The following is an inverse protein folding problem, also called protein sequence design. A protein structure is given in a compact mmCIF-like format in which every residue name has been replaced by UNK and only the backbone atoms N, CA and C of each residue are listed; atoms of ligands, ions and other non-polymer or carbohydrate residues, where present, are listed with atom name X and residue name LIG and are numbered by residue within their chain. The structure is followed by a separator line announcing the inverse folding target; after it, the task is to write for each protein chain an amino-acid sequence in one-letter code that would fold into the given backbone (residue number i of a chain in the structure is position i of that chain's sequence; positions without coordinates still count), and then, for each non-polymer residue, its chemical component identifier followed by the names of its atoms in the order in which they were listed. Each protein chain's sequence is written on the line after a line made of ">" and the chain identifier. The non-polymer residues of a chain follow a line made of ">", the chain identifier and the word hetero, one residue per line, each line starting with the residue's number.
data_IF_283715854908
#
_entry.id   IF_283715854908
#
_cell.length_a   1.000
_cell.length_b   1.000
_cell.length_c   1.000
_cell.angle_alpha   90.00
_cell.angle_beta   90.00
_cell.angle_gamma   90.00
#
_symmetry.space_group_name_H-M   'P 1'
#
loop_
_entity.id
_entity.type
_entity.pdbx_description
1 polymer ?
#
# COMPACT_ATOMS: atom_id res chain seq x y z
N UNK A 1 -4.99 -10.04 13.16
CA UNK A 1 -4.52 -9.43 11.51
C UNK A 1 -3.27 -9.59 11.13
N UNK A 2 -3.03 -10.43 9.98
CA UNK A 2 -2.15 -10.14 9.32
C UNK A 2 -0.74 -8.90 8.66
N UNK A 3 0.31 -8.41 9.78
CA UNK A 3 0.79 -7.47 9.16
C UNK A 3 1.00 -7.28 7.77
N UNK A 4 1.41 -6.21 6.85
CA UNK A 4 1.97 -6.17 5.55
C UNK A 4 3.52 -6.07 6.19
N UNK A 5 4.14 -6.99 5.33
CA UNK A 5 5.60 -6.82 5.30
C UNK A 5 6.43 -5.48 5.48
N UNK A 6 7.57 -5.74 5.98
CA UNK A 6 8.86 -4.67 5.96
C UNK A 6 9.01 -4.73 4.63
N UNK A 7 9.07 -3.35 3.91
CA UNK A 7 9.60 -3.15 2.25
C UNK A 7 11.51 -2.82 2.41
N UNK A 8 12.35 -4.02 2.48
CA UNK A 8 13.42 -3.23 1.95
C UNK A 8 13.64 -1.88 1.13
N UNK A 9 14.70 -0.95 1.18
CA UNK A 9 15.24 -0.27 -0.21
C UNK A 9 15.82 -1.04 -1.18
N UNK A 10 15.78 -0.51 -2.24
CA UNK A 10 16.29 -1.10 -3.45
C UNK A 10 18.04 -0.81 -3.26
N UNK A 11 18.96 -0.05 -2.30
CA UNK A 11 20.22 -0.23 -1.68
C UNK A 11 20.52 -1.20 -0.69
N UNK A 12 19.67 -1.60 -0.49
CA UNK A 12 20.11 -2.33 0.85
C UNK A 12 20.71 -4.19 0.27
N UNK A 13 21.35 -4.54 1.42
CA UNK A 13 22.22 -5.55 0.58
C UNK A 13 21.49 -7.07 0.16
N UNK A 14 21.73 -7.78 -0.75
CA UNK A 14 20.97 -8.55 -1.35
C UNK A 14 19.80 -7.87 -2.45
N UNK A 15 19.55 -7.02 -2.79
CA UNK A 15 18.32 -6.36 -3.67
C UNK A 15 18.40 -7.36 -4.50
N UNK A 16 17.29 -7.95 -5.43
CA UNK A 16 16.32 -8.64 -6.27
C UNK A 16 17.05 -7.78 -7.42
N UNK A 17 18.09 -7.42 -7.90
CA UNK A 17 18.53 -6.42 -8.84
C UNK A 17 19.10 -7.74 -9.93
N UNK A 18 17.77 -7.45 -11.28
CA UNK A 18 18.38 -8.45 -12.13
C UNK A 18 17.48 -9.26 -12.32
N UNK A 19 16.05 -9.21 -11.49
CA UNK A 19 14.78 -10.38 -11.24
C UNK A 19 13.92 -9.11 -12.08
N UNK A 20 13.02 -10.44 -12.51
CA UNK A 20 11.40 -9.64 -12.98
C UNK A 20 10.65 -9.22 -12.32
N UNK A 21 10.22 -7.92 -12.13
CA UNK A 21 8.88 -7.25 -11.09
C UNK A 21 8.18 -6.21 -12.33
N UNK A 22 6.94 -6.28 -11.26
CA UNK A 22 5.77 -5.31 -11.66
C UNK A 22 6.19 -4.18 -10.92
N UNK A 23 6.38 -2.78 -11.17
CA UNK A 23 6.76 -1.63 -9.86
C UNK A 23 5.03 -0.73 -9.68
N UNK A 24 4.76 -0.68 -8.45
CA UNK A 24 3.68 -0.09 -7.98
C UNK A 24 3.76 1.47 -7.70
N UNK A 25 3.01 2.91 -7.91
CA UNK A 25 3.41 3.86 -7.70
C UNK A 25 3.30 3.65 -6.06
N UNK A 26 4.19 4.35 -5.67
CA UNK A 26 4.14 4.36 -3.77
C UNK A 26 3.57 5.45 -3.50
N UNK A 27 2.16 5.44 -2.60
CA UNK A 27 1.42 6.85 -2.23
C UNK A 27 2.17 6.68 -1.10
N UNK A 28 2.27 8.30 -0.30
CA UNK A 28 2.66 8.41 0.46
C UNK A 28 1.55 8.81 1.67
N UNK A 29 1.07 7.92 2.93
CA UNK A 29 -0.20 7.93 3.48
C UNK A 29 0.31 6.90 4.88
N UNK A 30 -0.87 6.26 5.20
CA UNK A 30 -0.86 5.36 6.24
C UNK A 30 -1.36 4.03 5.91
N UNK A 31 -0.65 3.16 5.78
CA UNK A 31 -1.05 1.47 6.12
C UNK A 31 -2.18 0.91 6.74
N UNK A 32 -3.45 0.74 5.72
CA UNK A 32 -4.44 -0.26 6.04
C UNK A 32 -4.82 -1.40 6.19
N UNK A 33 -5.34 -1.41 6.96
CA UNK A 33 -5.95 -3.40 6.76
C UNK A 33 -7.49 -3.55 6.68
N UNK A 34 -7.94 -4.08 5.93
CA UNK A 34 -9.63 -4.09 5.88
C UNK A 34 -9.63 -6.08 5.63
N UNK A 35 -10.26 -6.81 6.95
CA UNK A 35 -10.13 -7.79 7.34
C UNK A 35 -11.60 -8.65 6.56
N UNK A 36 -11.80 -9.47 5.44
CA UNK A 36 -13.35 -9.53 5.36
C UNK A 36 -13.23 -10.90 5.69
N UNK A 37 -14.25 -11.61 6.46
CA UNK A 37 -14.22 -12.94 6.53
C UNK A 37 -15.86 -13.98 6.04
N UNK A 38 -15.45 -15.26 5.51
CA UNK A 38 -17.06 -15.62 4.91
C UNK A 38 -18.21 -15.86 6.29
N UNK A 39 -18.15 -16.00 7.43
CA UNK A 39 -19.17 -15.71 8.34
C UNK A 39 -19.84 -14.62 8.64
N UNK A 40 -18.77 -13.32 8.16
CA UNK A 40 -18.96 -11.75 9.26
C UNK A 40 -18.78 -10.86 8.05
N UNK A 41 -18.58 -10.99 6.87
CA UNK A 41 -18.41 -10.22 5.90
C UNK A 41 -17.07 -9.15 6.46
N UNK A 42 -17.47 -7.50 5.97
CA UNK A 42 -15.74 -6.96 6.80
C UNK A 42 -16.45 -6.55 8.22
N UNK A 43 -15.28 -6.53 8.91
CA UNK A 43 -15.20 -6.51 10.41
C UNK A 43 -14.13 -6.27 11.08
N UNK A 44 -13.16 -6.45 10.41
CA UNK A 44 -11.86 -5.95 11.10
C UNK A 44 -11.08 -4.81 10.69
N UNK A 45 -10.85 -3.92 11.28
CA UNK A 45 -9.82 -2.81 10.46
C UNK A 45 -8.50 -2.52 11.39
N UNK A 46 -7.21 -1.98 10.60
CA UNK A 46 -6.59 -2.04 11.95
C UNK A 46 -5.20 -0.82 10.99
N UNK A 47 -4.38 -0.36 11.19
CA UNK A 47 -3.30 0.18 11.03
C UNK A 47 -2.01 -0.75 11.23
N UNK A 48 -0.91 -0.58 10.54
CA UNK A 48 0.27 -1.71 11.05
C UNK A 48 0.27 -2.10 12.44
N UNK A 49 0.16 -1.34 13.34
CA UNK A 49 0.40 -1.08 14.81
C UNK A 49 -0.83 -1.82 15.48
N UNK A 50 -2.24 -1.33 15.39
CA UNK A 50 -3.36 -1.48 15.85
C UNK A 50 -4.50 -1.44 14.98
N UNK A 51 -5.81 -2.14 15.82
CA UNK A 51 -7.01 -2.09 15.01
C UNK A 51 -7.54 -0.49 15.56
N UNK A 52 -8.57 -0.14 14.65
CA UNK A 52 -9.13 0.71 14.84
C UNK A 52 -10.57 0.15 14.08
N UNK A 53 -12.06 1.12 14.74
CA UNK A 53 -13.18 1.21 13.95
C UNK A 53 -13.74 2.73 14.25
N UNK A 54 -14.99 2.58 13.69
CA UNK A 54 -15.42 4.50 13.18
C UNK A 54 -15.28 5.25 13.83
N UNK A 55 -15.26 4.68 15.27
CA UNK A 55 -15.03 6.05 16.34
C UNK A 55 -13.69 6.25 16.33
N UNK A 56 -12.80 6.04 15.69
CA UNK A 56 -11.26 6.17 15.34
C UNK A 56 -11.18 7.69 15.15
N UNK A 57 -10.57 8.47 15.11
CA UNK A 57 -10.31 10.07 15.01
C UNK A 57 -9.56 10.21 13.89
N UNK A 58 -8.80 9.50 13.61
CA UNK A 58 -7.96 9.77 12.74
C UNK A 58 -8.34 8.95 11.42
N UNK A 59 -8.46 7.36 11.57
CA UNK A 59 -9.12 6.47 10.72
C UNK A 59 -10.40 6.05 10.58
N UNK A 60 -11.30 6.55 11.06
CA UNK A 60 -12.50 5.93 11.21
C UNK A 60 -13.30 6.25 9.98
N UNK A 61 -13.12 7.21 9.62
CA UNK A 61 -13.79 7.76 7.88
C UNK A 61 -13.25 6.47 6.56
N UNK A 62 -11.99 5.85 7.03
CA UNK A 62 -11.17 5.67 6.02
C UNK A 62 -12.04 3.57 6.10
N UNK A 63 -12.55 3.53 6.80
CA UNK A 63 -13.54 2.25 6.96
C UNK A 63 -14.82 2.04 6.13
N UNK A 64 -15.36 3.45 5.80
CA UNK A 64 -16.36 4.03 5.16
C UNK A 64 -16.00 4.17 3.16
N UNK A 65 -14.91 4.57 3.80
CA UNK A 65 -14.42 5.34 2.25
C UNK A 65 -14.13 3.30 1.55
N UNK A 66 -12.94 2.53 2.22
CA UNK A 66 -13.39 1.52 1.45
C UNK A 66 -14.31 0.63 1.56
N UNK A 67 -15.28 0.31 2.55
CA UNK A 67 -16.45 -0.18 2.13
C UNK A 67 -17.70 0.40 0.96
N UNK A 68 -17.09 1.34 0.83
CA UNK A 68 -17.82 2.23 -0.67
C UNK A 68 -17.57 1.86 -1.50
N UNK A 69 -15.95 1.96 -2.13
CA UNK A 69 -15.23 2.02 -2.80
C UNK A 69 -15.18 0.58 -3.31
N UNK A 70 -14.61 -0.24 -2.34
CA UNK A 70 -13.99 -1.26 -2.74
C UNK A 70 -15.09 -2.79 -2.15
N UNK A 71 -16.06 -2.90 -1.48
CA UNK A 71 -16.30 -4.21 -0.23
C UNK A 71 -17.32 -5.05 -1.46
N UNK A 72 -18.29 -4.17 -2.50
CA UNK A 72 -18.83 -5.20 -3.29
C UNK A 72 -18.14 -6.15 -4.37
N UNK A 73 -16.96 -5.08 -5.12
CA UNK A 73 -15.92 -5.54 -6.02
C UNK A 73 -15.55 -6.54 -5.49
N UNK A 74 -14.47 -6.32 -4.54
CA UNK A 74 -14.18 -7.65 -3.91
C UNK A 74 -14.70 -8.60 -3.62
N UNK A 75 -15.84 -8.34 -2.82
CA UNK A 75 -16.41 -9.89 -2.32
C UNK A 75 -17.38 -10.37 -3.70
N UNK A 76 -17.24 -9.63 -4.68
CA UNK A 76 -18.05 -10.20 -6.29
C UNK A 76 -16.68 -11.24 -6.34
N UNK A 77 -15.50 -10.83 -6.34
CA UNK A 77 -14.37 -11.34 -6.97
C UNK A 77 -13.87 -12.49 -6.19
N UNK A 78 -14.36 -12.62 -4.68
CA UNK A 78 -13.79 -13.85 -3.39
C UNK A 78 -14.90 -14.75 -4.13
N UNK A 79 -15.77 -14.61 -4.51
CA UNK A 79 -17.13 -15.35 -5.27
C UNK A 79 -17.10 -16.16 -6.39
N UNK A 80 -16.24 -15.51 -7.32
CA UNK A 80 -16.46 -15.64 -8.68
C UNK A 80 -14.76 -16.40 -9.14
N UNK A 81 -13.80 -15.74 -9.03
CA UNK A 81 -12.93 -16.41 -8.61
C UNK A 81 -12.14 -17.36 -8.44
N UNK A 82 -11.68 -18.20 -9.07
CA UNK A 82 -11.22 -20.14 -8.62
C UNK A 82 -10.21 -19.56 -7.92
N UNK A 83 -9.02 -19.11 -7.34
CA UNK A 83 -8.43 -18.31 -6.66
C UNK A 83 -8.93 -18.30 -5.23
N UNK A 84 -10.00 -17.70 -5.19
CA UNK A 84 -10.42 -17.36 -3.50
C UNK A 84 -11.94 -18.74 -3.22
N UNK A 85 -11.43 -19.73 -4.24
CA UNK A 85 -12.59 -20.79 -3.94
C UNK A 85 -12.46 -21.73 -2.48
N UNK A 86 -13.38 -21.47 -1.88
CA UNK A 86 -12.86 -22.29 0.04
C UNK A 86 -12.38 -21.52 0.76
N UNK A 87 -11.79 -20.25 0.64
CA UNK A 87 -11.53 -19.23 1.38
C UNK A 87 -11.91 -18.48 2.33
N UNK A 88 -11.87 -18.74 3.84
CA UNK A 88 -12.53 -18.38 4.58
C UNK A 88 -11.80 -16.30 5.21
N UNK A 89 -11.11 -16.15 4.97
CA UNK A 89 -10.46 -14.69 4.85
C UNK A 89 -9.51 -14.39 4.11
N UNK A 90 -10.11 -12.89 3.52
CA UNK A 90 -9.02 -12.09 2.79
C UNK A 90 -9.27 -10.74 3.82
N UNK A 91 -7.42 -10.32 3.69
CA UNK A 91 -7.09 -9.28 3.91
C UNK A 91 -6.62 -8.59 2.90
N UNK A 92 -7.52 -7.01 2.44
CA UNK A 92 -6.93 -5.91 1.86
C UNK A 92 -5.98 -5.00 2.55
N UNK A 93 -4.84 -4.98 1.64
CA UNK A 93 -4.13 -3.75 1.87
C UNK A 93 -4.30 -2.64 1.38
N UNK A 94 -4.12 -1.28 1.74
CA UNK A 94 -4.79 -0.28 1.08
C UNK A 94 -3.49 0.89 1.87
N UNK A 95 -3.94 2.21 1.10
CA UNK A 95 -3.06 3.21 1.51
C UNK A 95 -3.95 3.98 2.00
N UNK A 96 -3.83 4.66 3.02
CA UNK A 96 -5.12 6.23 3.56
C UNK A 96 -3.92 7.34 3.24
N UNK A 97 -4.57 8.24 2.52
CA UNK A 97 -3.77 9.03 2.15
C UNK A 97 -4.78 10.91 1.64
N UNK A 98 -3.92 12.09 1.66
CA UNK A 98 -5.02 12.78 1.59
C UNK A 98 -4.01 13.96 0.51
N UNK A 99 -4.35 15.04 0.53
CA UNK A 99 -3.12 15.77 -0.15
C UNK A 99 -2.24 16.75 0.48
N UNK A 100 -2.47 16.34 1.80
CA UNK A 100 -1.15 16.86 2.93
C UNK A 100 -0.38 15.46 3.71
N UNK A 101 -0.68 14.18 3.65
CA UNK A 101 -0.14 13.28 3.56
C UNK A 101 1.43 13.10 3.47
N UNK A 102 2.34 13.12 4.00
CA UNK A 102 3.81 13.16 4.16
C UNK A 102 4.42 12.34 5.33
N UNK A 103 5.81 11.98 4.70
CA UNK A 103 6.58 10.99 5.30
C UNK A 103 6.08 10.20 6.12
N UNK A 104 5.15 9.31 5.77
CA UNK A 104 3.69 8.55 6.66
C UNK A 104 3.14 8.76 7.35
N UNK A 105 3.07 9.99 7.74
CA UNK A 105 2.54 10.50 8.63
C UNK A 105 1.06 11.15 7.75
N UNK A 106 -0.15 10.74 8.03
CA UNK A 106 -1.86 11.56 7.49
C UNK A 106 -1.31 12.96 7.53
N UNK A 107 -1.20 13.49 6.35
CA UNK A 107 -1.48 15.00 6.66
C UNK A 107 -0.57 16.14 7.78
N UNK A 108 0.72 15.77 7.88
CA UNK A 108 1.23 16.03 9.13
C UNK A 108 1.19 17.81 9.44
N UNK A 109 0.50 18.23 8.45
CA UNK A 109 0.62 20.01 8.08
C UNK A 109 -0.92 20.22 8.65
N UNK A 110 -2.14 19.46 8.77
CA UNK A 110 -3.27 20.11 8.85
C UNK A 110 -3.88 20.34 9.94
N UNK A 111 -4.46 21.39 10.41
CA UNK A 111 -4.46 21.42 11.97
C UNK A 111 -5.67 20.47 12.06
N UNK A 112 -6.14 19.68 11.14
CA UNK A 112 -7.66 18.68 11.32
C UNK A 112 -6.92 17.20 11.64
N UNK A 113 -5.51 17.17 11.66
CA UNK A 113 -4.98 15.76 12.14
C UNK A 113 -4.64 15.72 13.71
N UNK A 114 -4.15 17.19 13.99
CA UNK A 114 -4.40 17.64 15.29
C UNK A 114 -5.53 17.63 15.91
N UNK A 115 -6.92 17.62 15.56
CA UNK A 115 -7.83 17.79 15.93
C UNK A 115 -9.21 16.51 16.04
N UNK A 116 -8.38 15.55 15.19
CA UNK A 116 -8.70 13.84 14.78
C UNK A 116 -10.16 14.52 14.19
N UNK A 117 -10.45 15.58 13.20
CA UNK A 117 -11.16 15.22 12.83
C UNK A 117 -11.65 15.39 10.89
N UNK A 118 -12.19 13.80 10.81
CA UNK A 118 -12.46 13.24 9.76
C UNK A 118 -13.38 13.78 9.07
N UNK A 119 -14.74 14.65 9.91
CA UNK A 119 -15.16 14.65 9.22
C UNK A 119 -15.78 16.48 9.08
N UNK A 120 -14.64 17.24 9.83
CA UNK A 120 -15.02 18.83 9.39
C UNK A 120 -14.25 19.36 8.33
N UNK A 121 -12.98 18.49 7.55
CA UNK A 121 -12.50 19.58 6.20
C UNK A 121 -12.10 18.73 5.00
N UNK A 122 -13.24 19.96 4.18
CA UNK A 122 -13.75 19.58 2.87
C UNK A 122 -12.39 19.11 1.90
N UNK A 123 -11.16 18.60 2.65
CA UNK A 123 -10.18 17.72 2.08
C UNK A 123 -10.79 16.49 1.59
N UNK A 124 -10.25 15.73 0.21
CA UNK A 124 -10.66 14.29 0.04
C UNK A 124 -9.57 13.86 0.10
N UNK A 125 -9.47 12.72 1.26
CA UNK A 125 -9.10 11.56 1.94
C UNK A 125 -9.41 10.74 0.40
N UNK A 126 -8.44 9.83 0.58
CA UNK A 126 -9.09 8.60 0.09
C UNK A 126 -8.47 7.63 0.31
N UNK A 127 -8.83 6.49 -0.26
CA UNK A 127 -7.94 4.72 -0.22
C UNK A 127 -7.17 3.78 -0.97
N UNK A 128 -6.55 3.30 -0.99
CA UNK A 128 -6.15 2.87 -2.49
C UNK A 128 -5.10 1.69 -2.05
N UNK A 129 -6.18 0.34 -2.73
CA UNK A 129 -5.68 -0.68 -2.73
C UNK A 129 -4.29 -1.22 -3.38
N UNK A 130 -3.66 -1.80 -3.10
CA UNK A 130 -2.44 -2.29 -3.17
C UNK A 130 -1.69 -3.90 -3.24
N UNK A 131 -2.31 -4.30 -2.28
CA UNK A 131 -2.47 -5.67 -2.38
C UNK A 131 -3.56 -6.79 -1.45
N UNK A 132 -3.54 -7.79 -1.80
CA UNK A 132 -4.74 -8.70 -1.10
C UNK A 132 -3.63 -10.13 -0.77
N UNK A 133 -3.77 -10.39 0.61
CA UNK A 133 -3.83 -11.61 1.46
C UNK A 133 -4.69 -12.40 1.30
N UNK A 134 -5.00 -13.09 0.96
CA UNK A 134 -5.50 -14.80 0.50
C UNK A 134 -5.22 -15.54 2.25
N UNK A 135 -5.80 -15.98 3.53
CA UNK A 135 -5.93 -16.93 4.54
C UNK A 135 -5.36 -18.28 3.67
N UNK A 136 -3.96 -18.82 4.34
CA UNK A 136 -3.15 -19.92 4.02
C UNK A 136 -2.42 -20.02 2.84
N UNK A 137 -2.76 -18.69 1.93
CA UNK A 137 -2.14 -18.64 0.58
C UNK A 137 -0.74 -17.38 0.31
N UNK A 138 -1.29 -16.93 1.41
CA UNK A 138 -0.29 -15.51 1.34
C UNK A 138 -0.46 -14.25 0.16
N UNK A 139 0.43 -13.34 0.13
CA UNK A 139 -0.04 -12.17 -1.03
C UNK A 139 -0.17 -13.19 -2.05
N UNK A 140 -1.54 -12.44 -2.81
CA UNK A 140 -1.22 -12.65 -4.37
C UNK A 140 -0.01 -12.67 -5.19
N UNK A 141 0.30 -13.08 -6.12
CA UNK A 141 1.01 -12.59 -7.19
C UNK A 141 1.30 -11.06 -7.97
N UNK A 142 2.14 -10.45 -8.04
CA UNK A 142 1.37 -9.39 -8.77
C UNK A 142 0.97 -9.45 -10.23
N UNK A 143 1.43 -10.02 -10.35
CA UNK A 143 0.63 -10.36 -11.76
C UNK A 143 -0.97 -10.54 -11.84
N UNK A 144 -1.00 -11.53 -10.86
CA UNK A 144 -2.47 -12.25 -10.69
C UNK A 144 -3.36 -10.94 -9.82
N UNK A 145 -2.78 -10.47 -8.83
CA UNK A 145 -3.39 -9.18 -8.26
C UNK A 145 -3.57 -8.16 -9.34
N UNK A 146 -2.76 -7.44 -10.56
CA UNK A 146 -2.92 -6.72 -11.14
C UNK A 146 -4.49 -7.26 -12.35
N UNK A 147 -4.36 -8.92 -12.85
CA UNK A 147 -5.42 -9.51 -13.42
C UNK A 147 -6.95 -9.48 -12.87
N UNK A 148 -6.94 -9.51 -11.95
CA UNK A 148 -8.16 -10.29 -10.86
C UNK A 148 -8.37 -8.89 -10.17
N UNK A 149 -7.75 -7.80 -9.78
CA UNK A 149 -8.46 -6.71 -9.92
C UNK A 149 -8.47 -5.40 -10.20
N UNK A 150 -7.50 -5.07 -11.59
CA UNK A 150 -7.86 -4.00 -12.52
C UNK A 150 -9.25 -3.40 -12.70
N UNK A 151 -9.90 -3.87 -12.66
CA UNK A 151 -10.97 -3.59 -12.60
C UNK A 151 -11.74 -2.29 -11.09
N UNK A 152 -10.91 -2.45 -10.54
CA UNK A 152 -10.97 -1.98 -9.31
C UNK A 152 -10.12 -0.67 -9.16
N UNK A 153 -10.25 0.89 -8.52
CA UNK A 153 -9.01 1.52 -8.13
C UNK A 153 -7.59 1.14 -7.61
N UNK A 154 -6.79 0.56 -8.49
CA UNK A 154 -5.56 -0.04 -7.47
C UNK A 154 -4.24 0.34 -7.35
N UNK A 155 -3.86 0.63 -6.86
CA UNK A 155 -2.20 1.02 -6.82
C UNK A 155 -1.54 1.27 -8.75
N UNK A 156 -1.38 2.10 -9.42
CA UNK A 156 -0.73 2.37 -10.46
C UNK A 156 0.37 1.48 -10.44
N UNK A 157 0.32 0.44 -11.80
CA UNK A 157 1.23 0.02 -12.47
C UNK A 157 2.18 1.10 -12.69
N UNK A 158 3.46 1.27 -12.84
CA UNK A 158 4.47 2.48 -13.19
C UNK A 158 5.09 1.59 -14.38
N UNK A 159 5.83 0.56 -14.05
CA UNK A 159 6.63 -0.63 -14.77
C UNK A 159 6.73 -1.90 -14.49
N UNK A 160 7.05 -2.53 -16.14
CA UNK A 160 6.86 -4.19 -15.63
C UNK A 160 8.66 -4.18 -16.43
N UNK A 161 9.05 -4.97 -16.02
CA UNK A 161 10.46 -5.46 -16.62
C UNK A 161 11.49 -6.10 -15.33
N UNK A 162 12.63 -5.97 -15.71
CA UNK A 162 13.73 -6.23 -14.67
C UNK A 162 13.71 -4.86 -13.77
N UNK A 163 14.21 -5.46 -12.39
CA UNK A 163 14.65 -4.55 -11.98
C UNK A 163 16.23 -4.18 -12.31
N UNK A 164 16.75 -2.92 -12.41
CA UNK A 164 18.47 -2.99 -12.75
C UNK A 164 18.96 -1.33 -12.07
N UNK A 165 19.77 -0.90 -12.88
CA UNK A 165 20.12 0.07 -11.78
C UNK A 165 19.85 1.32 -12.77
N UNK A 166 19.19 1.44 -13.84
CA UNK A 166 18.91 2.50 -15.07
C UNK A 166 17.74 2.87 -14.90
N UNK A 167 16.43 1.90 -14.11
CA UNK A 167 15.12 1.89 -13.53
C UNK A 167 15.54 2.58 -12.51
N UNK A 168 16.13 1.99 -11.43
CA UNK A 168 16.39 2.24 -10.28
C UNK A 168 16.96 4.22 -10.38
N UNK A 169 17.47 4.48 -11.13
CA UNK A 169 18.38 5.67 -11.50
C UNK A 169 17.10 6.55 -12.07
N UNK A 170 16.33 6.33 -12.64
CA UNK A 170 15.10 6.88 -13.31
C UNK A 170 14.39 7.52 -12.53
N UNK A 171 13.69 6.31 -11.75
CA UNK A 171 12.64 6.45 -10.39
C UNK A 171 13.41 7.56 -9.47
N UNK A 172 14.20 7.42 -9.04
CA UNK A 172 15.48 8.48 -8.45
C UNK A 172 15.13 9.72 -8.90
N UNK A 173 15.82 9.93 -9.89
CA UNK A 173 15.86 11.36 -11.27
C UNK A 173 14.76 11.80 -11.18
N UNK A 174 13.33 11.27 -10.85
CA UNK A 174 11.65 11.53 -11.28
C UNK A 174 11.38 11.81 -12.44
N UNK A 175 12.10 10.58 -12.99
CA UNK A 175 11.46 10.25 -14.88
C UNK A 175 10.50 9.66 -14.77
N UNK A 176 10.02 9.23 -13.60
CA UNK A 176 8.59 8.34 -13.94
C UNK A 176 7.73 9.44 -12.77
N UNK A 177 6.41 9.37 -13.19
CA UNK A 177 5.17 10.45 -12.65
C UNK A 177 5.19 9.58 -11.26
N UNK A 178 5.53 9.88 -10.04
CA UNK A 178 5.66 9.49 -9.24
C UNK A 178 6.49 10.49 -7.89
N UNK A 179 5.31 11.00 -6.95
CA UNK A 179 6.40 11.70 -6.00
C UNK A 179 6.54 10.82 -4.62
N UNK A 180 6.62 10.37 -4.30
CA UNK A 180 7.19 9.49 -3.48
C UNK A 180 8.59 8.55 -3.74
N UNK A 181 7.53 7.49 -4.69
CA UNK A 181 8.46 6.42 -5.59
C UNK A 181 8.00 5.46 -6.02
N UNK A 182 8.31 4.52 -6.17
CA UNK A 182 7.35 3.01 -6.47
C UNK A 182 7.83 1.54 -5.46
N UNK A 183 7.20 0.50 -5.47
CA UNK A 183 7.36 -0.44 -4.31
C UNK A 183 7.55 -1.67 -6.36
N UNK A 184 8.50 -2.36 -6.08
CA UNK A 184 8.72 -3.44 -6.42
C UNK A 184 8.29 -4.52 -6.19
N UNK A 185 7.70 -5.42 -7.14
CA UNK A 185 6.94 -7.12 -6.13
C UNK A 185 7.68 -7.86 -7.63
N UNK A 186 8.19 -9.12 -7.02
CA UNK A 186 9.00 -9.76 -7.51
C UNK A 186 7.82 -10.60 -8.24
N UNK A 187 8.21 -11.18 -9.94
CA UNK A 187 7.41 -12.11 -10.63
C UNK A 187 7.42 -13.60 -10.31
N UNK A 188 8.26 -13.45 -9.89
CA UNK A 188 9.00 -15.19 -9.74
C UNK A 188 9.47 -15.49 -8.21
N UNK A 189 8.41 -15.23 -7.51
CA UNK A 189 7.73 -16.10 -6.02
C UNK A 189 7.12 -16.59 -6.23
N UNK A 190 7.32 -17.79 -5.04
CA UNK A 190 6.79 -19.11 -5.32
C UNK A 190 6.90 -18.97 -4.03
N UNK A 191 5.50 -19.74 -2.78
CA UNK A 191 5.90 -19.77 -1.64
C UNK A 191 7.10 -20.97 -0.74
N UNK A 192 7.75 -21.13 -0.38
CA UNK A 192 7.58 -20.67 0.71
C UNK A 192 8.04 -19.35 1.60
N UNK A 193 9.05 -18.98 0.27
CA UNK A 193 9.83 -17.73 0.34
C UNK A 193 9.08 -16.23 0.40
N UNK A 194 8.13 -16.06 -0.20
CA UNK A 194 6.75 -15.25 -0.89
C UNK A 194 7.79 -14.12 -1.80
N UNK A 195 6.57 -13.32 -2.19
CA UNK A 195 7.02 -12.59 -3.33
C UNK A 195 8.23 -11.64 -2.62
N UNK A 196 9.12 -10.94 -3.34
CA UNK A 196 10.05 -10.70 -2.55
C UNK A 196 10.03 -9.31 -3.21
N UNK A 197 10.03 -8.02 -2.28
CA UNK A 197 9.52 -6.62 -2.44
C UNK A 197 10.71 -5.61 -2.34
N UNK A 198 11.14 -4.52 -2.97
CA UNK A 198 11.76 -3.91 -2.46
C UNK A 198 11.25 -2.03 -2.83
N UNK A 199 11.58 -1.05 -2.33
CA UNK A 199 11.01 -0.18 -2.44
C UNK A 199 12.10 0.79 -2.96
N UNK A 200 11.80 2.07 -4.08
CA UNK A 200 12.59 3.23 -4.41
C UNK A 200 11.93 4.76 -4.64
N UNK A 201 12.62 4.90 -3.60
CA UNK A 201 12.17 6.55 -2.99
C UNK A 201 12.82 7.82 -4.34
N UNK A 202 12.08 8.84 -4.77
CA UNK A 202 13.06 9.58 -5.28
C UNK A 202 13.75 10.96 -5.08
N UNK A 203 14.88 11.49 -5.30
CA UNK A 203 15.71 12.08 -4.35
C UNK A 203 14.96 13.60 -4.04
N UNK A 204 13.85 13.67 -4.64
CA UNK A 204 13.02 14.84 -4.11
C UNK A 204 12.30 14.58 -3.59
N UNK A 205 11.76 13.26 -3.19
CA UNK A 205 11.01 13.21 -1.65
C UNK A 205 11.64 12.97 -0.60
N UNK A 206 13.01 12.43 -0.61
CA UNK A 206 14.41 12.23 0.35
C UNK A 206 14.72 13.53 0.87
N UNK A 207 14.85 14.70 -0.49
CA UNK A 207 15.39 15.81 0.28
C UNK A 207 14.59 16.60 1.39
N UNK A 208 12.99 16.31 0.45
CA UNK A 208 11.65 17.36 1.77
C UNK A 208 11.73 16.54 3.04
N UNK A 209 11.98 15.16 3.01
CA UNK A 209 11.89 14.66 4.53
C UNK A 209 13.31 14.94 5.09
N UNK A 210 14.34 15.55 4.87
CA UNK A 210 15.98 15.82 5.08
C UNK A 210 14.91 17.47 5.48
N UNK A 211 14.71 17.71 4.91
CA UNK A 211 14.09 19.78 5.38
C UNK A 211 12.92 19.68 6.56
N UNK A 212 11.85 18.71 6.58
CA UNK A 212 10.98 18.72 7.21
C UNK A 212 11.45 17.71 8.64
N UNK A 213 12.26 16.57 8.86
CA UNK A 213 12.54 15.87 9.89
C UNK A 213 13.53 16.01 10.51
N UNK A 214 14.44 16.72 9.95
CA UNK A 214 15.97 17.34 10.31
C UNK A 214 16.70 16.15 10.64
N UNK A 215 16.76 15.78 11.63
CA UNK A 215 17.42 14.61 12.59
C UNK A 215 16.97 13.23 13.02
N UNK A 216 15.54 13.42 12.44
CA UNK A 216 14.96 12.09 12.74
C UNK A 216 14.42 11.67 11.20
N UNK A 217 14.69 12.64 10.18
CA UNK A 217 14.78 11.76 8.48
C UNK A 217 14.60 10.21 8.25
N UNK A 218 16.24 9.92 9.21
CA UNK A 218 16.48 8.33 9.16
C UNK A 218 15.57 7.38 9.37
N UNK A 219 14.38 7.63 10.19
CA UNK A 219 13.62 6.82 10.64
C UNK A 219 12.24 6.53 9.15
N UNK A 220 12.52 7.49 8.31
CA UNK A 220 11.72 7.79 7.11
C UNK A 220 11.90 7.40 5.59
N UNK A 221 13.61 6.87 6.03
CA UNK A 221 14.58 6.56 5.14
C UNK A 221 14.10 5.47 3.93
N UNK A 222 15.03 4.53 3.21
CA UNK A 222 14.75 3.10 2.49
C UNK A 222 14.74 2.23 3.79
#
# INVERSE_FOLDING_TARGET
>A
MKEYPSIPGASAQGSPVGLPCIAFKKIDGSNLRYLWSSKKGWHLFGTRNRLFDKSDPEYGCAIDIFLNKYASGVESVIRKEKHFRGVREVICYCEYFGPYSFGGQHDPAHPAIIMGDCQGNNEPKDVVMFDVNVHKKGLLPPREFVDIFSHLPIAEVIYEGNLNAYFIKDVREGKYPVVEGVVCKGLNGKAPHGIWMTKIKTLAYLAELKNRFATDWEKFWE
#
